data_IF_712873727819
#
_entry.id   IF_712873727819
#
_cell.length_a   1.000
_cell.length_b   1.000
_cell.length_c   1.000
_cell.angle_alpha   90.00
_cell.angle_beta   90.00
_cell.angle_gamma   90.00
#
_symmetry.space_group_name_H-M   'P 1'
#
loop_
_entity.id
_entity.type
_entity.pdbx_description
1 polymer ?
#
# COMPACT_ATOMS: atom_id res chain seq x y z
N UNK A 1 19.96 8.69 -14.76
CA UNK A 1 19.65 9.12 -12.79
C UNK A 1 18.71 8.27 -13.13
N UNK A 2 18.65 6.95 -12.25
CA UNK A 2 17.59 6.17 -11.78
C UNK A 2 16.74 6.52 -11.40
N UNK A 3 15.42 6.31 -11.37
CA UNK A 3 14.42 6.91 -10.21
C UNK A 3 14.33 5.17 -10.02
N UNK A 4 14.44 5.17 -9.05
CA UNK A 4 13.77 3.53 -8.01
C UNK A 4 12.12 3.99 -7.53
N UNK A 5 11.32 2.73 -7.76
CA UNK A 5 9.91 2.88 -7.43
C UNK A 5 10.04 2.63 -6.06
N UNK A 6 8.58 3.79 -5.85
CA UNK A 6 8.77 3.99 -4.13
C UNK A 6 7.81 2.82 -3.79
N UNK A 7 8.51 2.41 -2.30
CA UNK A 7 7.41 0.83 -2.18
C UNK A 7 5.84 1.47 -1.52
N UNK A 8 5.66 3.01 -1.35
CA UNK A 8 4.32 3.29 -0.55
C UNK A 8 4.09 4.75 -0.98
N UNK A 9 3.31 5.29 -1.62
CA UNK A 9 2.94 6.83 -1.67
C UNK A 9 1.50 6.93 -1.46
N UNK A 10 1.16 8.12 -1.78
CA UNK A 10 -0.12 8.72 -1.27
C UNK A 10 -0.61 9.67 -2.15
N UNK A 11 -2.03 9.77 -2.18
CA UNK A 11 -2.49 10.51 -3.24
C UNK A 11 -3.72 11.13 -2.07
N UNK A 12 -4.04 12.65 -2.54
CA UNK A 12 -4.86 13.23 -2.31
C UNK A 12 -6.39 13.43 -3.18
N UNK A 13 -7.41 13.17 -3.23
CA UNK A 13 -8.32 13.02 -3.63
C UNK A 13 -9.45 14.27 -3.65
N UNK A 14 -9.74 14.81 -4.24
CA UNK A 14 -10.70 15.56 -4.20
C UNK A 14 -12.75 14.70 -3.91
N UNK A 15 -12.16 13.95 -4.46
CA UNK A 15 -14.06 12.98 -4.65
C UNK A 15 -13.36 11.44 -3.24
N UNK A 16 -14.34 11.53 -3.14
CA UNK A 16 -14.41 9.53 -2.21
C UNK A 16 -13.73 8.92 -3.27
N UNK A 17 -12.55 7.92 -2.92
CA UNK A 17 -11.94 8.28 -1.28
C UNK A 17 -11.24 9.89 -1.15
N UNK A 18 -11.34 10.43 0.25
CA UNK A 18 -10.23 11.60 0.08
C UNK A 18 -9.01 11.01 0.11
N UNK A 19 -8.11 10.15 0.56
CA UNK A 19 -6.94 9.79 0.84
C UNK A 19 -6.70 8.21 0.27
N UNK A 20 -5.62 8.24 -0.61
CA UNK A 20 -5.07 6.50 -1.01
C UNK A 20 -3.95 6.63 -1.11
N UNK A 21 -3.39 5.09 -0.69
CA UNK A 21 -1.94 4.86 -0.46
C UNK A 21 -1.99 3.99 -1.08
N UNK A 22 -0.79 3.76 -2.11
CA UNK A 22 -0.70 2.74 -2.95
C UNK A 22 0.82 1.91 -2.14
N UNK A 23 0.42 0.95 -2.07
CA UNK A 23 1.52 0.06 -1.63
C UNK A 23 2.11 -1.21 -3.23
N UNK A 24 3.13 -0.84 -3.92
CA UNK A 24 3.92 -1.46 -4.89
C UNK A 24 4.04 -2.78 -4.52
N UNK A 25 3.47 -3.56 -4.29
CA UNK A 25 3.67 -5.24 -3.51
C UNK A 25 4.19 -5.55 -4.44
N UNK A 26 3.74 -6.12 -5.13
CA UNK A 26 4.25 -6.97 -6.08
C UNK A 26 5.14 -6.80 -7.08
N UNK A 27 6.43 -5.58 -7.34
CA UNK A 27 7.39 -5.36 -7.21
C UNK A 27 8.69 -5.23 -6.22
N UNK A 28 7.96 -5.44 -5.19
CA UNK A 28 8.97 -5.79 -4.25
C UNK A 28 9.13 -7.36 -3.75
N UNK A 29 8.12 -8.13 -3.62
CA UNK A 29 7.67 -9.40 -3.30
C UNK A 29 7.26 -10.20 -4.27
N UNK A 30 7.29 -9.65 -5.29
CA UNK A 30 7.44 -11.02 -6.52
C UNK A 30 6.32 -11.45 -6.91
N UNK A 31 5.09 -11.10 -5.83
CA UNK A 31 3.73 -12.03 -5.96
C UNK A 31 2.34 -11.24 -5.15
N UNK A 32 1.58 -11.54 -4.90
CA UNK A 32 0.36 -11.02 -4.44
C UNK A 32 0.43 -11.07 -3.06
N UNK A 33 -0.28 -9.78 -2.13
CA UNK A 33 -0.63 -10.26 -0.76
C UNK A 33 -1.23 -11.17 -0.58
N UNK A 34 -1.42 -11.79 0.47
CA UNK A 34 -2.34 -13.08 0.81
C UNK A 34 -3.04 -12.13 1.81
N UNK A 35 -4.29 -12.85 1.83
CA UNK A 35 -5.67 -12.61 2.55
C UNK A 35 -5.16 -11.96 4.03
N UNK A 36 -4.07 -13.13 4.94
CA UNK A 36 -3.70 -13.20 5.99
C UNK A 36 -3.01 -11.89 6.25
N UNK A 37 -2.15 -11.59 5.32
CA UNK A 37 -1.38 -10.15 4.89
C UNK A 37 -1.96 -9.00 5.17
N UNK A 38 -3.07 -9.12 4.56
CA UNK A 38 -3.80 -7.89 4.50
C UNK A 38 -4.47 -7.29 5.51
N UNK A 39 -5.35 -8.74 6.13
CA UNK A 39 -5.85 -8.88 7.51
C UNK A 39 -4.49 -8.17 8.36
N UNK A 40 -3.44 -8.21 8.65
CA UNK A 40 -2.00 -7.88 9.32
C UNK A 40 -1.86 -6.13 9.25
N UNK A 41 -2.23 -5.66 8.37
CA UNK A 41 -2.50 -4.67 7.35
C UNK A 41 -3.23 -3.40 8.35
N UNK A 42 -4.70 -4.50 8.34
CA UNK A 42 -6.11 -3.42 8.72
C UNK A 42 -5.82 -3.86 10.01
N UNK A 43 -5.23 -4.64 10.49
CA UNK A 43 -4.90 -4.22 12.15
C UNK A 43 -3.92 -3.03 12.55
N UNK A 44 -2.83 -3.16 11.87
CA UNK A 44 -1.95 -1.99 11.86
C UNK A 44 -2.88 -0.90 11.86
N UNK A 45 -3.43 -0.43 11.07
CA UNK A 45 -4.00 0.91 10.44
C UNK A 45 -4.98 0.91 11.45
N UNK A 46 -6.00 0.60 11.29
CA UNK A 46 -7.49 0.37 12.24
C UNK A 46 -7.27 1.52 13.54
N UNK A 47 -5.99 0.91 14.51
CA UNK A 47 -5.96 1.97 15.48
C UNK A 47 -5.32 3.48 15.27
N UNK A 48 -4.60 3.81 14.08
CA UNK A 48 -4.39 4.77 13.46
C UNK A 48 -5.37 6.13 13.07
N UNK A 49 -6.09 5.25 12.13
CA UNK A 49 -7.14 5.88 11.21
C UNK A 49 -9.02 5.69 11.80
N UNK A 50 -9.22 4.56 12.34
CA UNK A 50 -10.35 4.26 12.56
C UNK A 50 -11.21 2.85 11.50
N UNK A 51 -10.90 3.60 10.09
CA UNK A 51 -11.84 2.53 9.38
C UNK A 51 -10.76 2.61 7.97
N UNK A 52 -10.38 1.97 7.24
CA UNK A 52 -9.92 1.70 6.41
C UNK A 52 -10.44 0.28 5.45
N UNK A 53 -10.45 1.01 4.03
CA UNK A 53 -10.62 -0.16 2.56
C UNK A 53 -9.49 -0.37 2.53
N UNK A 54 -9.58 -1.67 1.78
CA UNK A 54 -8.06 -2.57 1.40
C UNK A 54 -8.24 -3.26 0.27
N UNK A 55 -7.61 -2.77 -0.87
CA UNK A 55 -7.89 -3.26 -1.90
C UNK A 55 -6.59 -3.75 -2.55
N UNK A 56 -6.74 -5.59 -2.77
CA UNK A 56 -5.45 -5.88 -3.67
C UNK A 56 -6.20 -6.29 -4.99
N UNK A 57 -5.12 -5.33 -5.37
CA UNK A 57 -5.79 -5.42 -7.12
C UNK A 57 -4.30 -6.04 -8.18
N UNK A 58 -4.05 -6.31 -9.53
CA UNK A 58 -3.61 -6.43 -10.57
C UNK A 58 -3.86 -5.72 -11.31
N UNK A 59 -2.88 -4.76 -11.85
CA UNK A 59 -2.61 -3.89 -12.64
C UNK A 59 -2.16 -3.93 -14.00
N UNK A 60 -2.42 -4.38 -14.74
CA UNK A 60 -2.05 -4.45 -16.55
C UNK A 60 -0.85 -3.17 -17.40
N UNK A 61 0.10 -2.87 -16.99
CA UNK A 61 0.94 -1.59 -18.41
C UNK A 61 1.06 -2.73 -19.58
N UNK A 62 0.20 -1.84 -20.54
CA UNK A 62 0.62 -2.76 -21.71
C UNK A 62 0.90 -1.93 -22.75
N UNK A 63 1.91 -2.15 -23.64
CA UNK A 63 2.41 -0.96 -24.72
C UNK A 63 2.66 -1.97 -25.64
N UNK A 64 3.34 -1.24 -26.45
CA UNK A 64 3.20 -1.54 -28.07
C UNK A 64 4.37 -3.14 -28.32
N UNK A 65 5.05 -2.73 -27.60
CA UNK A 65 6.41 -4.03 -27.20
C UNK A 65 6.46 -4.73 -26.00
N UNK A 66 5.23 -4.04 -24.76
CA UNK A 66 5.58 -4.77 -23.48
C UNK A 66 4.47 -4.81 -23.11
N UNK A 67 4.30 -5.74 -22.01
CA UNK A 67 3.17 -6.29 -21.19
C UNK A 67 3.53 -6.41 -19.78
N UNK A 68 2.99 -5.92 -18.97
CA UNK A 68 3.30 -6.33 -17.19
C UNK A 68 2.34 -6.15 -16.34
N UNK A 69 2.42 -7.37 -15.96
CA UNK A 69 1.13 -7.47 -14.34
C UNK A 69 1.51 -6.86 -13.41
N UNK A 70 0.80 -6.09 -12.54
CA UNK A 70 1.56 -5.58 -11.12
C UNK A 70 0.69 -5.51 -10.28
N UNK A 71 1.18 -6.20 -9.24
CA UNK A 71 0.17 -6.57 -7.88
C UNK A 71 0.05 -5.13 -7.06
N UNK A 72 -0.57 -4.14 -6.31
CA UNK A 72 -0.65 -3.46 -5.89
C UNK A 72 -1.65 -3.47 -4.65
N UNK A 73 -1.35 -2.95 -3.72
CA UNK A 73 -2.27 -2.93 -2.65
C UNK A 73 -2.52 -1.52 -2.53
N UNK A 74 -4.07 -1.05 -2.58
CA UNK A 74 -4.52 0.13 -2.42
C UNK A 74 -5.38 0.11 -1.20
N UNK A 75 -4.89 1.44 -0.14
CA UNK A 75 -5.43 1.32 1.16
C UNK A 75 -6.38 3.06 0.85
N UNK A 76 -7.75 2.76 1.12
CA UNK A 76 -8.33 3.93 1.05
C UNK A 76 -8.99 4.27 1.91
N UNK A 77 -8.62 5.61 2.54
CA UNK A 77 -9.29 6.58 3.98
C UNK A 77 -10.54 7.06 3.50
N UNK A 78 -11.69 6.96 3.74
CA UNK A 78 -12.72 8.04 3.46
C UNK A 78 -12.95 9.51 4.19
N UNK A 79 -12.97 9.92 3.42
CA UNK A 79 -13.35 11.95 3.63
C UNK A 79 -13.52 12.23 4.88
N UNK A 80 -14.43 11.21 5.41
CA UNK A 80 -15.01 11.70 7.00
C UNK A 80 -13.75 11.31 8.02
N UNK A 81 -13.01 10.68 7.68
CA UNK A 81 -11.62 10.24 8.46
C UNK A 81 -10.36 11.18 8.48
N UNK A 82 -10.20 11.74 7.33
CA UNK A 82 -9.35 12.65 7.02
C UNK A 82 -9.24 13.88 7.57
N UNK A 83 -8.20 14.52 7.94
CA UNK A 83 -8.65 16.02 8.84
C UNK A 83 -9.24 17.16 7.96
N UNK A 84 -9.22 18.02 8.26
CA UNK A 84 -9.35 19.45 7.04
C UNK A 84 -8.16 19.88 7.04
N UNK A 85 -7.47 20.34 7.81
CA UNK A 85 -6.61 20.15 7.83
C UNK A 85 -5.27 19.65 6.53
N UNK A 86 -4.97 20.52 6.11
CA UNK A 86 -4.31 19.85 5.03
C UNK A 86 -2.67 19.93 5.71
N UNK A 87 -2.27 20.14 6.91
CA UNK A 87 -0.94 20.02 7.64
C UNK A 87 -1.12 18.50 8.38
N UNK A 88 -2.82 18.65 8.74
CA UNK A 88 -2.65 17.09 9.60
C UNK A 88 -2.81 16.13 8.99
N UNK A 89 -3.82 16.65 7.37
CA UNK A 89 -3.80 15.19 6.19
C UNK A 89 -2.62 14.63 5.69
N UNK A 90 -1.45 15.89 5.78
CA UNK A 90 -0.35 14.74 5.36
C UNK A 90 0.62 14.02 6.10
N UNK A 91 0.29 14.84 7.38
CA UNK A 91 0.87 14.15 8.77
C UNK A 91 0.10 12.81 8.88
N UNK A 92 -1.33 12.63 8.92
CA UNK A 92 -2.02 11.48 8.56
C UNK A 92 -1.36 10.41 7.30
N UNK A 93 -1.42 10.70 6.37
CA UNK A 93 -0.71 10.44 5.32
C UNK A 93 0.71 9.26 5.52
N UNK A 94 1.65 10.43 5.83
CA UNK A 94 2.58 9.61 6.08
C UNK A 94 3.12 8.96 6.93
N UNK A 95 2.49 8.62 8.00
CA UNK A 95 1.88 7.68 9.06
C UNK A 95 1.69 5.84 8.39
N UNK A 96 0.24 6.46 7.67
CA UNK A 96 -0.02 5.43 6.53
C UNK A 96 1.24 5.06 5.58
N UNK A 97 1.51 5.64 5.00
CA UNK A 97 2.74 5.02 4.34
C UNK A 97 3.84 4.49 4.78
N UNK A 98 3.92 5.17 6.12
CA UNK A 98 5.18 4.40 7.02
C UNK A 98 4.60 2.68 7.88
N UNK A 99 3.90 3.08 8.16
CA UNK A 99 2.61 1.83 8.28
C UNK A 99 3.16 0.37 7.94
N UNK A 100 2.27 0.99 6.01
CA UNK A 100 2.57 0.00 4.87
C UNK A 100 3.47 -0.42 4.46
N UNK A 101 4.82 0.99 4.76
CA UNK A 101 5.65 0.29 4.19
C UNK A 101 6.67 -0.86 4.66
N UNK A 102 6.59 -0.63 6.65
CA UNK A 102 6.95 -1.22 7.45
C UNK A 102 6.17 -2.97 7.44
N UNK A 103 4.61 -2.98 7.23
CA UNK A 103 4.06 -3.83 6.49
C UNK A 103 5.47 -4.80 5.44
N UNK A 104 4.76 -4.25 4.70
CA UNK A 104 5.17 -4.54 3.31
C UNK A 104 6.54 -5.23 3.27
N UNK A 105 7.77 -4.67 4.14
CA UNK A 105 9.20 -5.41 4.50
C UNK A 105 8.81 -6.43 5.26
N UNK A 106 7.82 -6.43 6.37
CA UNK A 106 7.60 -7.82 6.51
C UNK A 106 7.73 -8.76 5.98
N UNK A 107 6.59 -8.72 5.11
CA UNK A 107 5.80 -9.70 4.35
C UNK A 107 7.16 -10.00 3.31
N UNK A 108 7.80 -9.12 3.22
CA UNK A 108 8.97 -10.18 2.13
C UNK A 108 10.12 -10.36 2.83
N UNK A 109 10.47 -10.25 4.30
CA UNK A 109 11.18 -10.21 5.22
C UNK A 109 10.82 -11.82 5.30
N UNK A 110 9.92 -12.07 6.01
CA UNK A 110 9.04 -13.31 6.43
C UNK A 110 8.82 -14.78 5.42
N UNK A 111 9.17 -14.22 3.90
CA UNK A 111 9.07 -14.84 2.43
C UNK A 111 10.22 -15.43 2.60
N UNK A 112 11.04 -14.94 2.47
CA UNK A 112 13.01 -14.72 2.37
C UNK A 112 13.13 -15.79 3.50
N UNK A 113 13.06 -15.71 4.42
CA UNK A 113 13.08 -16.89 6.15
C UNK A 113 12.46 -18.46 5.77
N UNK A 114 10.89 -18.11 5.49
CA UNK A 114 10.09 -19.18 4.83
C UNK A 114 11.36 -20.14 3.95
N UNK A 115 11.19 -19.66 2.62
CA UNK A 115 12.82 -20.12 1.33
C UNK A 115 13.87 -20.79 2.17
N UNK A 116 14.34 -19.77 2.69
CA UNK A 116 15.88 -20.13 3.44
C UNK A 116 15.95 -21.77 4.36
N UNK A 117 14.41 -22.03 5.13
CA UNK A 117 14.02 -23.10 5.39
C UNK A 117 14.22 -23.86 4.90
N UNK A 118 13.72 -24.13 3.58
CA UNK A 118 13.72 -25.40 2.65
C UNK A 118 14.84 -25.54 2.09
#
# INVERSE_FOLDING_TARGET
MQIEPQLAFYHRLPEPPGLEVRVNFGIFAGRAATAAEIDELAQALIPKVGEVSIVAEERHEIGEESEAALHQVRIEIDPEYVPDDEHEADVLAGRIVEAAETWARGCVADRSAEVSEL
#
